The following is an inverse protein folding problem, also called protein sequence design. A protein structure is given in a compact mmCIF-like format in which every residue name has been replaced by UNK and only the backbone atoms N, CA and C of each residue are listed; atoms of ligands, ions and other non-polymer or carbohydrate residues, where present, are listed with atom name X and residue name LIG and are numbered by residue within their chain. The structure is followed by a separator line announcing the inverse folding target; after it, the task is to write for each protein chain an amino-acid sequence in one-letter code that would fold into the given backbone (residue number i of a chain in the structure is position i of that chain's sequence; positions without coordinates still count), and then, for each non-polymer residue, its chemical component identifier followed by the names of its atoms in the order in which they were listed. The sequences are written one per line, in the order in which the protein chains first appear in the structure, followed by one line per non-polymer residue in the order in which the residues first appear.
data_IF_267285931094
#
_entry.id   IF_267285931094
#
_cell.length_a   1.000
_cell.length_b   1.000
_cell.length_c   1.000
_cell.angle_alpha   90.00
_cell.angle_beta   90.00
_cell.angle_gamma   90.00
#
_symmetry.space_group_name_H-M   'P 1'
#
loop_
_entity.id
_entity.type
_entity.pdbx_description
1 polymer ?
#
# COMPACT_ATOMS: atom_id res chain seq x y z
N UNK A 1 29.10 -15.65 18.91
CA UNK A 1 28.43 -15.26 17.24
C UNK A 1 27.07 -14.06 17.97
N UNK A 2 27.29 -13.03 17.72
CA UNK A 2 26.67 -11.54 17.79
C UNK A 2 27.09 -10.71 17.00
N UNK A 3 27.58 -11.03 15.74
CA UNK A 3 27.26 -9.99 14.88
C UNK A 3 26.24 -10.08 13.92
N UNK A 4 25.15 -9.78 14.36
CA UNK A 4 24.05 -9.30 13.83
C UNK A 4 24.11 -8.63 12.28
N UNK A 5 23.53 -8.68 11.02
CA UNK A 5 23.35 -8.32 10.01
C UNK A 5 23.93 -7.37 10.29
N UNK A 6 25.03 -6.36 9.95
CA UNK A 6 25.31 -4.93 9.95
C UNK A 6 24.66 -4.31 8.94
N UNK A 7 23.67 -3.15 9.30
CA UNK A 7 22.33 -2.51 8.91
C UNK A 7 22.93 -1.81 7.48
N UNK A 8 23.77 -1.90 7.28
CA UNK A 8 24.50 -0.58 6.44
C UNK A 8 24.55 0.63 7.16
N UNK A 9 23.98 0.96 8.60
CA UNK A 9 24.18 2.36 8.76
C UNK A 9 24.97 2.51 9.63
N UNK A 10 25.87 1.26 9.49
CA UNK A 10 27.01 1.56 11.26
C UNK A 10 28.08 2.47 10.55
N UNK A 11 27.69 2.55 8.89
CA UNK A 11 28.85 3.55 8.67
C UNK A 11 28.55 5.33 8.61
N UNK A 12 27.42 5.66 8.49
CA UNK A 12 26.41 6.73 9.00
C UNK A 12 26.95 7.23 10.34
N UNK A 13 28.13 8.53 10.24
CA UNK A 13 28.65 8.84 11.31
C UNK A 13 28.20 10.31 11.75
N UNK A 14 27.45 11.18 12.74
CA UNK A 14 26.84 11.69 12.60
C UNK A 14 28.13 13.15 12.50
N UNK A 15 28.78 13.05 12.97
CA UNK A 15 29.94 13.56 12.61
C UNK A 15 30.21 14.25 11.41
N UNK A 16 29.98 12.79 9.92
CA UNK A 16 29.86 13.60 8.76
C UNK A 16 29.04 14.01 8.23
N UNK A 17 27.68 14.10 9.14
CA UNK A 17 26.57 14.30 8.20
C UNK A 17 26.49 16.00 8.69
N UNK A 18 26.92 16.12 9.93
CA UNK A 18 27.38 17.58 10.72
C UNK A 18 28.10 18.73 9.90
N UNK A 19 29.21 17.80 9.24
CA UNK A 19 30.24 18.75 8.82
C UNK A 19 29.52 19.02 7.23
N UNK A 20 28.87 17.68 6.83
CA UNK A 20 28.25 17.99 5.32
C UNK A 20 27.17 19.19 5.39
N UNK A 21 26.50 19.09 6.35
CA UNK A 21 25.24 20.13 6.87
C UNK A 21 25.80 21.56 6.97
N UNK A 22 26.73 21.93 7.16
CA UNK A 22 27.29 23.07 7.66
C UNK A 22 26.63 23.65 8.99
N UNK A 23 27.05 22.47 9.93
CA UNK A 23 25.90 23.08 11.34
C UNK A 23 26.88 22.93 12.11
N UNK A 24 26.85 23.97 13.52
CA UNK A 24 27.71 23.47 14.46
C UNK A 24 27.37 22.23 15.38
N UNK A 25 28.59 21.42 15.44
CA UNK A 25 28.69 20.19 16.53
C UNK A 25 28.16 20.89 18.09
N UNK A 26 28.19 21.45 18.61
CA UNK A 26 27.31 21.97 19.46
C UNK A 26 25.93 22.28 19.34
N UNK A 27 25.44 22.39 18.34
CA UNK A 27 24.02 22.34 18.09
C UNK A 27 23.53 20.81 17.87
N UNK A 28 24.49 20.02 16.88
CA UNK A 28 24.11 19.07 16.79
C UNK A 28 24.28 18.16 18.18
N UNK A 29 25.15 18.09 19.02
CA UNK A 29 24.81 17.00 20.15
C UNK A 29 23.99 17.85 20.53
N UNK A 30 23.23 18.77 20.88
CA UNK A 30 21.79 19.46 21.96
C UNK A 30 20.89 18.95 20.93
N UNK A 31 20.91 18.62 19.87
CA UNK A 31 19.28 17.64 19.19
C UNK A 31 19.58 16.05 19.71
N UNK A 32 20.80 15.98 19.56
CA UNK A 32 21.22 13.81 19.40
C UNK A 32 22.19 13.64 20.52
N UNK A 33 22.10 14.15 21.95
CA UNK A 33 23.24 13.86 22.60
C UNK A 33 23.95 12.77 22.59
N UNK A 34 23.36 11.37 22.44
CA UNK A 34 24.23 10.03 22.02
C UNK A 34 23.81 9.78 20.17
N UNK A 35 24.37 9.25 19.67
CA UNK A 35 24.64 8.34 18.33
C UNK A 35 23.25 7.34 17.97
N UNK A 36 22.87 6.86 19.16
CA UNK A 36 21.34 6.12 18.91
C UNK A 36 20.32 7.18 18.62
N UNK A 37 20.47 8.21 19.51
CA UNK A 37 19.37 9.46 18.96
C UNK A 37 19.31 10.38 17.60
N UNK A 38 20.50 9.93 17.09
CA UNK A 38 20.88 10.77 15.53
C UNK A 38 20.11 9.18 14.85
N UNK A 39 20.64 8.14 15.10
CA UNK A 39 20.06 7.14 14.33
C UNK A 39 18.46 6.59 14.30
N UNK A 40 17.85 6.55 15.51
CA UNK A 40 16.06 6.53 15.76
C UNK A 40 16.00 7.71 14.48
N UNK A 41 16.12 9.12 14.60
CA UNK A 41 15.37 10.10 14.18
C UNK A 41 15.85 10.14 12.06
N UNK A 42 17.04 8.95 12.19
CA UNK A 42 17.54 9.17 10.42
C UNK A 42 16.16 7.78 10.44
N UNK A 43 16.05 6.45 11.03
CA UNK A 43 15.81 5.71 10.88
C UNK A 43 13.67 6.35 10.50
N UNK A 44 13.31 7.20 11.71
CA UNK A 44 12.10 7.45 11.68
C UNK A 44 11.63 8.09 10.55
N UNK A 45 12.60 9.29 10.01
CA UNK A 45 12.21 10.16 8.77
C UNK A 45 12.64 9.10 7.30
N UNK A 46 13.42 7.75 7.03
CA UNK A 46 13.46 7.04 6.16
C UNK A 46 12.04 6.30 5.92
N UNK A 47 10.80 6.39 7.27
CA UNK A 47 10.21 5.38 7.39
C UNK A 47 8.77 5.91 6.51
N UNK A 48 9.02 7.19 6.59
CA UNK A 48 7.80 8.06 5.46
C UNK A 48 7.92 7.74 3.98
N UNK A 49 9.18 8.05 3.37
CA UNK A 49 9.19 7.98 1.66
C UNK A 49 9.13 6.05 1.56
N UNK A 50 9.69 5.23 2.66
CA UNK A 50 9.96 3.46 2.12
C UNK A 50 8.84 3.14 1.63
N UNK A 51 7.50 3.63 2.15
CA UNK A 51 5.84 2.98 2.16
C UNK A 51 5.89 3.21 0.34
N UNK A 52 5.55 1.92 -0.20
CA UNK A 52 5.10 2.44 -1.98
C UNK A 52 3.72 3.21 -1.90
N UNK A 53 3.90 4.11 -2.31
CA UNK A 53 2.79 5.38 -2.29
C UNK A 53 1.85 5.32 -4.02
N UNK A 54 2.52 4.14 -4.74
CA UNK A 54 2.45 4.64 -6.52
C UNK A 54 1.27 3.92 -6.79
N UNK A 55 0.17 3.33 -6.44
CA UNK A 55 -0.72 2.32 -7.49
C UNK A 55 -2.02 2.77 -7.45
N UNK A 56 -2.77 2.93 -6.31
CA UNK A 56 -3.76 2.60 -5.77
C UNK A 56 -4.38 4.21 -5.93
N UNK A 57 -4.20 4.86 -6.89
CA UNK A 57 -4.88 6.41 -6.96
C UNK A 57 -4.22 7.10 -8.55
N UNK A 58 -5.04 7.44 -9.07
CA UNK A 58 -4.75 8.65 -10.43
C UNK A 58 -5.29 7.53 -11.99
N UNK A 59 -4.94 8.28 -12.54
CA UNK A 59 -5.84 8.41 -14.15
C UNK A 59 -5.16 6.49 -14.66
N UNK A 60 -4.07 6.51 -13.91
CA UNK A 60 -3.36 5.01 -14.37
C UNK A 60 -4.49 4.10 -13.60
N UNK A 61 -4.65 3.70 -12.50
CA UNK A 61 -5.24 2.47 -11.70
C UNK A 61 -6.95 2.70 -12.38
N UNK A 62 -7.45 4.12 -12.53
CA UNK A 62 -8.75 4.31 -12.97
C UNK A 62 -8.77 3.59 -14.41
N UNK A 63 -7.97 3.94 -15.33
CA UNK A 63 -7.66 2.95 -16.61
C UNK A 63 -7.88 1.56 -16.92
N UNK A 64 -6.95 1.40 -15.82
CA UNK A 64 -6.50 -0.24 -15.17
C UNK A 64 -8.41 -0.83 -14.92
N UNK A 65 -8.97 -0.77 -14.04
CA UNK A 65 -10.65 -0.87 -13.86
C UNK A 65 -11.60 -0.68 -14.80
N UNK A 66 -11.22 0.42 -15.76
CA UNK A 66 -12.29 0.73 -16.98
C UNK A 66 -11.85 -0.61 -17.92
N UNK A 67 -10.69 -0.63 -18.13
CA UNK A 67 -10.25 -1.56 -19.22
C UNK A 67 -10.76 -3.17 -18.81
N UNK A 68 -10.42 -3.63 -17.41
CA UNK A 68 -10.89 -5.01 -16.82
C UNK A 68 -12.66 -5.34 -16.75
N UNK A 69 -13.57 -4.11 -16.32
CA UNK A 69 -15.07 -4.18 -16.49
C UNK A 69 -15.51 -4.10 -17.56
N UNK A 70 -15.42 -3.16 -18.58
CA UNK A 70 -15.20 -3.28 -19.88
C UNK A 70 -16.51 -1.61 -20.16
N UNK A 71 -17.16 -1.32 -21.08
CA UNK A 71 -17.95 0.18 -21.54
C UNK A 71 -19.39 -0.75 -22.01
N UNK A 72 -19.61 -2.10 -21.68
CA UNK A 72 -21.53 -2.21 -21.65
C UNK A 72 -22.04 -2.23 -20.70
N UNK A 73 -23.00 -1.58 -20.03
CA UNK A 73 -24.00 -1.43 -19.29
C UNK A 73 -24.44 -2.95 -19.12
N UNK A 74 -24.70 -3.83 -19.70
CA UNK A 74 -25.38 -5.05 -19.45
C UNK A 74 -24.72 -5.70 -18.86
N UNK A 75 -23.29 -5.56 -18.91
CA UNK A 75 -22.38 -6.45 -17.97
C UNK A 75 -22.31 -6.07 -16.31
N UNK A 76 -23.42 -5.05 -16.05
CA UNK A 76 -23.42 -4.76 -14.64
C UNK A 76 -25.44 -4.88 -14.46
N UNK A 77 -26.20 -5.68 -15.20
CA UNK A 77 -27.50 -6.28 -15.02
C UNK A 77 -27.38 -6.28 -13.67
N UNK A 78 -27.06 -7.94 -14.14
CA UNK A 78 -27.39 -9.05 -12.42
C UNK A 78 -26.14 -8.86 -11.16
N UNK A 79 -26.68 -9.19 -9.88
CA UNK A 79 -25.82 -9.60 -9.20
C UNK A 79 -24.46 -9.88 -9.74
N UNK A 80 -24.34 -11.33 -10.37
CA UNK A 80 -23.72 -12.03 -10.86
C UNK A 80 -22.33 -11.33 -11.66
N UNK A 81 -23.07 -10.29 -12.89
CA UNK A 81 -22.69 -9.84 -14.11
C UNK A 81 -21.71 -8.99 -13.02
N UNK A 82 -22.18 -7.57 -12.09
CA UNK A 82 -21.75 -6.89 -11.10
C UNK A 82 -20.67 -7.71 -10.93
N UNK A 83 -20.72 -8.45 -9.62
CA UNK A 83 -19.93 -9.62 -9.14
C UNK A 83 -18.47 -9.77 -9.99
N UNK A 84 -18.93 -10.57 -11.17
CA UNK A 84 -17.96 -10.39 -11.93
C UNK A 84 -17.19 -9.33 -12.61
N UNK A 85 -17.38 -8.12 -12.40
CA UNK A 85 -17.14 -6.92 -12.78
C UNK A 85 -16.07 -6.45 -11.55
N UNK A 86 -16.59 -6.43 -10.52
CA UNK A 86 -15.89 -6.52 -9.09
C UNK A 86 -14.41 -6.81 -9.34
N UNK A 87 -14.35 -8.32 -9.25
CA UNK A 87 -13.61 -9.70 -9.36
C UNK A 87 -12.49 -9.26 -10.20
N UNK A 88 -12.91 -8.65 -11.47
CA UNK A 88 -11.83 -8.19 -12.90
C UNK A 88 -11.31 -7.32 -12.54
N UNK A 89 -11.88 -6.45 -12.22
CA UNK A 89 -11.61 -4.85 -11.56
C UNK A 89 -10.64 -5.23 -10.47
N UNK A 90 -11.07 -5.75 -9.37
CA UNK A 90 -9.81 -5.75 -8.50
C UNK A 90 -8.56 -6.76 -8.70
N UNK A 91 -8.72 -8.00 -9.73
CA UNK A 91 -7.85 -8.87 -10.01
C UNK A 91 -6.47 -7.97 -10.87
N UNK A 92 -6.91 -7.01 -11.71
CA UNK A 92 -6.17 -6.43 -12.79
C UNK A 92 -5.56 -5.19 -12.00
N UNK A 93 -6.31 -4.51 -11.11
CA UNK A 93 -5.64 -3.34 -9.74
C UNK A 93 -4.43 -3.97 -9.13
N UNK A 94 -4.65 -5.38 -8.65
CA UNK A 94 -3.58 -6.05 -7.76
C UNK A 94 -2.38 -6.31 -9.17
N UNK A 95 -2.47 -6.63 -9.92
CA UNK A 95 -1.59 -7.20 -11.14
C UNK A 95 -0.52 -5.98 -11.37
N UNK A 96 -1.78 -4.92 -11.81
CA UNK A 96 -0.96 -3.55 -11.92
C UNK A 96 -0.17 -3.20 -10.74
N UNK A 97 -0.75 -3.26 -9.72
CA UNK A 97 0.46 -2.38 -8.28
C UNK A 97 1.63 -3.37 -7.99
N UNK A 98 1.74 -4.36 -8.13
CA UNK A 98 2.42 -5.59 -8.44
C UNK A 98 3.18 -5.37 -9.33
N UNK A 99 3.17 -4.75 -10.60
CA UNK A 99 4.13 -4.74 -11.60
C UNK A 99 4.87 -2.86 -11.22
N UNK A 100 3.79 -1.37 -10.39
CA UNK A 100 4.05 -0.40 -10.56
C UNK A 100 5.12 -0.77 -8.91
N UNK A 101 5.16 -1.21 -7.71
CA UNK A 101 6.01 -1.86 -7.06
C UNK A 101 7.43 -2.34 -7.23
N UNK A 102 7.22 -3.36 -8.44
CA UNK A 102 8.84 -3.60 -8.92
C UNK A 102 9.43 -2.38 -9.64
N UNK A 103 9.08 -1.59 -9.90
CA UNK A 103 9.30 -0.19 -10.55
C UNK A 103 9.84 0.57 -9.68
N UNK A 104 9.45 0.16 -8.08
CA UNK A 104 9.65 1.28 -6.75
C UNK A 104 10.57 0.05 -6.10
N UNK A 105 11.23 -0.36 -6.66
CA UNK A 105 12.24 -1.67 -5.88
C UNK A 105 12.88 -1.02 -4.77
N UNK A 106 13.38 0.35 -5.07
CA UNK A 106 14.12 1.03 -3.98
C UNK A 106 13.32 1.74 -2.45
N UNK A 107 12.45 2.02 -2.82
CA UNK A 107 11.15 2.20 -1.29
C UNK A 107 10.93 0.88 -0.99
N UNK A 108 10.51 -0.33 -1.62
CA UNK A 108 10.77 -1.45 -1.02
C UNK A 108 11.88 -1.72 -0.08
N UNK A 109 12.98 -2.00 -0.81
CA UNK A 109 14.05 -2.47 -0.05
C UNK A 109 14.29 -1.67 1.20
N UNK A 110 13.90 0.02 1.04
CA UNK A 110 14.49 0.78 2.34
C UNK A 110 13.20 0.06 3.31
N UNK A 111 11.82 0.27 2.81
CA UNK A 111 10.91 -0.08 4.25
C UNK A 111 11.27 -1.86 4.79
N UNK A 112 11.27 -2.62 3.74
CA UNK A 112 11.95 -4.15 4.29
C UNK A 112 13.05 -3.84 5.34
N UNK A 113 13.60 -2.98 4.90
CA UNK A 113 15.21 -3.01 5.82
C UNK A 113 15.00 -2.41 6.87
N UNK A 114 13.64 -1.40 6.84
CA UNK A 114 13.39 -0.69 8.40
C UNK A 114 12.51 -1.97 9.11
N UNK A 115 11.54 -2.50 8.30
CA UNK A 115 10.71 -3.72 9.10
C UNK A 115 11.97 -4.39 9.79
N UNK A 116 13.18 -5.23 8.96
CA UNK A 116 13.84 -5.90 9.75
C UNK A 116 14.78 -5.16 11.00
N UNK A 117 15.43 -3.91 10.89
CA UNK A 117 15.81 -3.21 11.97
C UNK A 117 15.09 -2.80 13.08
N UNK A 118 14.15 -2.52 13.00
CA UNK A 118 12.99 -2.36 14.14
C UNK A 118 13.16 -3.51 15.21
N UNK A 119 12.81 -4.58 14.95
CA UNK A 119 13.13 -5.50 15.96
C UNK A 119 14.74 -5.80 16.71
N UNK A 120 15.58 -5.11 16.03
CA UNK A 120 17.05 -5.57 16.46
C UNK A 120 17.31 -4.13 17.40
N UNK A 121 16.90 -3.35 17.63
CA UNK A 121 16.69 -2.33 18.48
C UNK A 121 16.44 -2.43 19.65
N UNK A 122 17.18 -1.89 20.79
CA UNK A 122 17.60 -2.26 22.21
C UNK A 122 15.99 -1.51 22.27
N UNK A 123 14.78 -2.21 23.31
CA UNK A 123 13.97 -1.63 24.29
C UNK A 123 14.23 -0.18 24.61
N UNK A 124 13.35 0.57 24.27
CA UNK A 124 13.24 2.19 24.65
C UNK A 124 12.79 3.31 23.85
N UNK A 125 13.16 4.46 24.47
CA UNK A 125 12.47 5.69 23.57
C UNK A 125 12.96 6.00 22.09
N UNK A 126 14.40 5.49 22.19
CA UNK A 126 14.67 5.03 20.52
C UNK A 126 13.92 4.50 19.41
N UNK A 127 13.79 3.50 20.32
CA UNK A 127 12.95 1.95 19.46
C UNK A 127 11.65 2.48 19.01
N UNK A 128 10.88 3.01 20.47
CA UNK A 128 9.17 3.40 20.17
C UNK A 128 9.28 4.46 19.21
N UNK A 129 9.85 5.65 18.93
CA UNK A 129 10.29 6.64 17.84
C UNK A 129 9.90 5.87 16.60
N UNK A 130 10.86 5.28 16.64
CA UNK A 130 10.62 4.43 14.72
C UNK A 130 9.87 3.32 14.87
N UNK A 131 9.13 2.69 15.88
CA UNK A 131 8.16 2.09 15.53
C UNK A 131 6.74 3.17 15.27
N UNK A 132 6.99 4.06 16.00
CA UNK A 132 5.50 5.17 15.74
C UNK A 132 5.87 5.78 14.44
N UNK A 133 7.08 6.23 13.80
CA UNK A 133 7.01 6.67 12.57
C UNK A 133 6.69 5.51 11.54
N UNK A 134 7.39 4.34 11.25
CA UNK A 134 6.60 3.01 10.65
C UNK A 134 4.92 2.64 10.84
N UNK A 135 4.64 2.96 11.95
CA UNK A 135 3.08 2.60 12.21
C UNK A 135 2.13 3.96 11.55
N UNK A 136 2.97 5.26 11.44
CA UNK A 136 1.66 6.30 11.25
C UNK A 136 2.38 6.13 9.56
N UNK A 137 3.34 5.55 9.27
CA UNK A 137 3.13 5.16 7.66
C UNK A 137 2.10 4.39 7.32
N UNK A 138 2.22 3.23 7.72
CA UNK A 138 1.48 1.48 7.39
C UNK A 138 0.21 2.35 7.54
N UNK A 139 0.09 3.06 8.67
CA UNK A 139 -1.71 3.73 8.78
C UNK A 139 -2.11 4.17 7.50
N UNK A 140 -1.25 5.52 6.96
CA UNK A 140 -1.87 6.26 5.78
C UNK A 140 -1.88 5.31 4.55
N UNK A 141 -0.85 4.21 4.38
CA UNK A 141 -1.04 3.24 2.98
C UNK A 141 -2.53 2.23 3.41
N UNK A 142 -3.00 1.78 4.73
CA UNK A 142 -3.89 0.99 4.75
C UNK A 142 -5.48 2.10 5.34
N UNK A 143 -5.13 2.95 4.93
CA UNK A 143 -6.53 4.01 5.03
C UNK A 143 -6.76 4.34 3.80
N UNK A 144 -6.03 4.65 2.73
CA UNK A 144 -6.09 4.77 1.82
C UNK A 144 -6.55 3.05 1.23
N UNK A 145 -6.24 1.94 0.75
CA UNK A 145 -6.28 0.69 0.75
C UNK A 145 -8.06 0.77 1.15
N UNK A 146 -8.21 0.88 2.09
CA UNK A 146 -9.33 1.31 3.01
C UNK A 146 -10.78 1.85 2.08
N UNK A 147 -9.72 3.10 1.90
CA UNK A 147 -10.93 3.99 0.74
C UNK A 147 -11.18 3.25 -0.49
N UNK A 148 -10.05 2.57 -0.76
CA UNK A 148 -10.29 2.29 -2.82
C UNK A 148 -10.77 0.85 -2.33
N UNK A 149 -10.52 0.10 -1.62
CA UNK A 149 -12.18 -1.06 -1.38
C UNK A 149 -13.24 -0.71 -1.50
N UNK A 150 -14.10 0.63 -0.68
CA UNK A 150 -15.02 0.91 -0.26
C UNK A 150 -15.35 1.20 -1.78
N UNK A 151 -14.35 2.12 -2.13
CA UNK A 151 -15.43 2.72 -3.56
C UNK A 151 -15.60 1.58 -4.63
N UNK A 152 -14.41 0.45 -4.77
CA UNK A 152 -14.91 -0.36 -5.53
C UNK A 152 -16.08 -1.39 -5.22
N UNK A 153 -16.47 -1.60 -3.95
CA UNK A 153 -17.58 -2.41 -3.20
C UNK A 153 -18.82 -1.60 -3.66
N UNK A 154 -18.80 0.03 -3.83
CA UNK A 154 -19.85 0.59 -3.66
C UNK A 154 -20.49 0.87 -5.04
N UNK A 155 -19.22 0.84 -5.87
CA UNK A 155 -19.19 1.09 -7.95
C UNK A 155 -20.35 0.19 -8.27
N UNK A 156 -19.88 -1.35 -7.56
CA UNK A 156 -20.50 -2.42 -8.21
C UNK A 156 -21.57 -2.68 -7.27
N UNK A 157 -22.22 -1.72 -6.43
CA UNK A 157 -23.48 -2.59 -5.28
C UNK A 157 -22.89 -3.68 -4.45
N UNK A 158 -21.77 -3.46 -3.84
CA UNK A 158 -21.60 -4.86 -2.49
C UNK A 158 -21.24 -3.68 -1.57
N UNK A 159 -21.28 -4.27 -0.87
CA UNK A 159 -20.53 -3.84 0.80
C UNK A 159 -19.66 -5.09 1.37
N UNK A 160 -18.92 -4.79 2.17
CA UNK A 160 -17.81 -6.02 2.43
C UNK A 160 -18.46 -6.69 3.90
N UNK A 161 -18.60 -7.77 4.04
CA UNK A 161 -19.30 -8.42 5.19
C UNK A 161 -17.77 -7.97 6.60
N UNK A 162 -16.84 -7.89 6.21
CA UNK A 162 -15.61 -7.34 6.88
C UNK A 162 -15.26 -5.76 7.34
N UNK A 163 -14.92 -5.28 8.07
CA UNK A 163 -13.92 -4.18 8.09
C UNK A 163 -13.58 -4.22 6.88
N UNK A 164 -13.93 -2.96 6.06
CA UNK A 164 -12.77 -2.25 4.88
C UNK A 164 -11.06 -2.32 5.54
N UNK A 165 -10.51 -1.90 6.63
CA UNK A 165 -9.97 -1.73 7.23
C UNK A 165 -8.99 -3.22 7.48
N UNK A 166 -9.94 -4.00 7.66
CA UNK A 166 -9.54 -5.06 7.86
C UNK A 166 -8.69 -6.10 6.42
N UNK A 167 -9.87 -5.64 5.66
CA UNK A 167 -9.46 -6.26 3.81
C UNK A 167 -7.96 -5.70 3.62
N UNK A 168 -8.41 -4.14 4.08
CA UNK A 168 -6.99 -3.25 3.62
C UNK A 168 -5.88 -4.00 4.02
N UNK A 169 -5.61 -4.12 5.60
CA UNK A 169 -4.32 -4.59 6.40
C UNK A 169 -4.61 -6.41 5.57
N UNK A 170 -5.11 -7.26 5.42
CA UNK A 170 -5.24 -8.30 4.84
C UNK A 170 -4.06 -8.30 3.44
N UNK A 171 -4.69 -7.53 2.13
CA UNK A 171 -4.29 -6.86 1.12
C UNK A 171 -2.48 -6.48 1.36
N UNK A 172 -2.38 -5.28 2.26
CA UNK A 172 -1.08 -5.30 2.43
C UNK A 172 -0.29 -5.98 2.33
N UNK A 173 -0.39 -7.33 3.47
CA UNK A 173 0.64 -8.29 3.91
C UNK A 173 0.24 -8.78 2.76
N UNK A 174 -0.47 -9.64 1.93
CA UNK A 174 -0.20 -10.33 0.57
C UNK A 174 0.24 -9.88 -0.47
N UNK A 175 0.22 -8.39 -0.24
CA UNK A 175 1.47 -7.51 -1.54
C UNK A 175 2.41 -7.58 -1.16
N UNK A 176 3.19 -7.33 0.28
CA UNK A 176 4.29 -7.48 0.77
C UNK A 176 4.81 -9.03 0.51
N UNK A 177 4.38 -9.69 0.87
CA UNK A 177 4.62 -11.17 0.41
C UNK A 177 4.94 -11.65 -0.50
N UNK A 178 4.35 -11.05 -2.10
CA UNK A 178 4.95 -11.45 -3.49
C UNK A 178 5.91 -10.68 -3.70
N UNK A 179 5.83 -9.22 -2.91
CA UNK A 179 7.52 -8.49 -3.10
C UNK A 179 8.19 -8.65 -2.80
N UNK A 180 8.35 -9.30 -1.64
CA UNK A 180 9.40 -10.07 -0.87
C UNK A 180 9.91 -11.16 -1.50
N UNK A 181 8.76 -12.17 -2.33
CA UNK A 181 8.83 -13.63 -2.98
C UNK A 181 9.79 -12.84 -4.81
N UNK A 182 9.42 -11.59 -4.86
CA UNK A 182 9.99 -11.41 -6.34
C UNK A 182 11.94 -11.09 -5.72
N UNK A 183 11.62 -10.80 -4.91
CA UNK A 183 13.25 -10.72 -4.47
C UNK A 183 13.82 -11.93 -4.43
N UNK A 184 13.21 -12.51 -4.01
CA UNK A 184 14.41 -14.10 -3.61
C UNK A 184 14.26 -14.87 -4.50
N UNK A 185 13.58 -14.77 -5.41
CA UNK A 185 13.84 -15.25 -7.31
C UNK A 185 12.32 -16.47 -7.27
N UNK A 186 11.75 -16.40 -6.59
CA UNK A 186 10.16 -16.85 -6.60
C UNK A 186 9.79 -16.58 -8.27
N UNK A 187 9.21 -17.85 -8.74
CA UNK A 187 8.45 -17.38 -10.17
C UNK A 187 7.81 -16.10 -10.31
N UNK A 188 7.80 -15.60 -11.17
CA UNK A 188 6.97 -14.23 -11.50
C UNK A 188 5.78 -14.93 -11.33
N UNK A 189 5.00 -13.66 -10.04
CA UNK A 189 3.94 -13.81 -9.49
C UNK A 189 3.06 -12.95 -10.31
N UNK A 190 1.74 -13.28 -10.28
CA UNK A 190 0.72 -12.97 -10.94
C UNK A 190 -0.83 -12.14 -9.59
N UNK A 191 -0.71 -11.29 -8.21
CA UNK A 191 -1.38 -11.35 -7.41
C UNK A 191 -3.03 -11.28 -7.50
N UNK A 192 -3.52 -11.07 -8.92
CA UNK A 192 -5.02 -10.82 -9.42
C UNK A 192 -5.84 -11.60 -8.75
N UNK A 193 -5.73 -13.01 -9.19
CA UNK A 193 -6.50 -14.21 -8.69
C UNK A 193 -7.00 -14.48 -6.62
N UNK A 194 -5.59 -13.73 -6.66
CA UNK A 194 -5.67 -13.95 -4.68
C UNK A 194 -6.39 -12.86 -4.09
N UNK A 195 -6.14 -11.74 -4.58
CA UNK A 195 -6.95 -10.75 -4.67
C UNK A 195 -8.50 -10.80 -4.58
N UNK A 196 -8.79 -11.03 -6.02
CA UNK A 196 -10.08 -11.07 -6.64
C UNK A 196 -10.80 -12.15 -5.58
N UNK A 197 -10.39 -13.25 -5.30
CA UNK A 197 -10.80 -14.37 -4.13
C UNK A 197 -11.03 -13.81 -2.92
N UNK A 198 -9.94 -12.58 -2.11
CA UNK A 198 -10.23 -12.11 -1.16
C UNK A 198 -11.45 -11.28 -0.74
N UNK A 199 -11.56 -10.04 -2.22
CA UNK A 199 -12.58 -9.58 -1.97
C UNK A 199 -14.28 -10.11 -2.42
N UNK A 200 -14.27 -11.12 -3.47
CA UNK A 200 -15.57 -12.08 -3.68
C UNK A 200 -15.79 -13.12 -2.07
N UNK A 201 -14.45 -13.20 -1.40
CA UNK A 201 -15.07 -14.00 0.40
C UNK A 201 -15.67 -12.60 0.67
N UNK A 202 -15.40 -11.06 1.02
CA UNK A 202 -15.99 -10.15 1.28
C UNK A 202 -16.77 -9.49 0.88
N UNK A 203 -17.48 -9.85 -0.45
CA UNK A 203 -18.44 -8.79 -1.26
C UNK A 203 -20.04 -9.53 -0.56
N UNK A 204 -20.70 -8.88 0.04
CA UNK A 204 -22.05 -8.76 0.01
C UNK A 204 -22.57 -8.17 -0.80
N UNK A 205 -23.44 -8.16 -2.11
CA UNK A 205 -24.69 -7.68 -2.52
C UNK A 205 -25.17 -6.30 -1.37
N UNK A 206 -25.20 -5.31 -2.07
CA UNK A 206 -26.14 -3.87 -1.45
C UNK A 206 -27.70 -3.85 -1.76
N UNK A 207 -27.76 -4.51 -2.61
CA UNK A 207 -29.16 -4.82 -3.30
C UNK A 207 -28.83 -6.15 -3.91
N UNK A 208 -30.32 -6.59 -3.99
CA UNK A 208 -31.06 -7.76 -4.50
C UNK A 208 -31.24 -7.56 -5.73
N UNK A 209 -31.66 -6.16 -6.34
CA UNK A 209 -32.15 -5.46 -7.70
C UNK A 209 -31.29 -6.13 -8.79
N UNK A 210 -31.95 -5.96 -10.18
CA UNK A 210 -31.25 -6.05 -11.36
C UNK A 210 -31.11 -4.50 -11.81
N UNK A 211 -29.85 -4.13 -12.07
CA UNK A 211 -29.79 -2.66 -12.70
C UNK A 211 -30.30 -2.44 -13.96
N UNK A 212 -30.99 -1.48 -14.54
CA UNK A 212 -31.13 -1.21 -15.51
C UNK A 212 -29.99 -0.45 -16.43
N UNK A 213 -30.41 -0.47 -17.51
CA UNK A 213 -29.10 -0.35 -18.53
C UNK A 213 -28.89 1.26 -18.15
N UNK A 214 -29.68 2.23 -17.70
CA UNK A 214 -29.33 3.73 -17.38
C UNK A 214 -28.25 3.64 -15.65
N UNK A 215 -28.86 2.39 -15.02
CA UNK A 215 -27.38 2.82 -13.65
C UNK A 215 -26.28 2.18 -13.89
N UNK A 216 -26.52 0.72 -15.17
CA UNK A 216 -25.11 0.38 -15.32
C UNK A 216 -24.15 1.43 -15.89
N UNK A 217 -24.55 2.25 -17.13
CA UNK A 217 -24.01 3.13 -17.61
C UNK A 217 -23.79 4.31 -16.65
N UNK A 218 -24.39 5.02 -15.71
CA UNK A 218 -24.18 5.69 -15.15
C UNK A 218 -22.99 5.35 -13.94
N UNK A 219 -22.99 3.69 -13.41
CA UNK A 219 -21.36 3.34 -12.56
C UNK A 219 -20.21 3.43 -13.49
N UNK A 220 -20.47 2.74 -15.13
CA UNK A 220 -19.40 2.70 -16.58
C UNK A 220 -18.66 4.25 -16.34
N UNK A 221 -19.74 5.47 -16.23
CA UNK A 221 -19.36 7.37 -16.79
C UNK A 221 -18.75 7.51 -14.81
N UNK A 222 -18.93 6.98 -14.48
CA UNK A 222 -17.98 7.21 -13.15
C UNK A 222 -16.42 6.43 -13.16
N UNK A 223 -16.39 5.87 -13.87
CA UNK A 223 -15.09 5.14 -14.28
C UNK A 223 -14.48 5.48 -15.16
N UNK A 224 -15.38 6.69 -16.04
CA UNK A 224 -15.05 8.22 -16.62
C UNK A 224 -13.53 8.89 -16.45
N UNK A 225 -14.01 9.27 -15.48
CA UNK A 225 -13.22 10.24 -14.48
C UNK A 225 -11.84 9.95 -14.16
N UNK A 226 -11.42 11.50 -14.80
CA UNK A 226 -9.82 11.21 -14.10
C UNK A 226 -8.98 10.25 -13.37
N UNK A 227 -9.94 10.23 -12.03
CA UNK A 227 -9.72 9.67 -10.95
C UNK A 227 -10.54 8.82 -10.39
N UNK A 228 -11.11 7.53 -10.07
CA UNK A 228 -12.30 7.37 -9.08
C UNK A 228 -11.79 7.03 -7.90
N UNK A 229 -10.38 7.22 -7.60
CA UNK A 229 -9.72 7.13 -6.17
C UNK A 229 -9.90 8.45 -5.44
N UNK A 230 -9.78 9.20 -6.58
CA UNK A 230 -9.41 10.65 -5.35
C UNK A 230 -11.15 11.12 -4.89
N UNK A 231 -11.07 11.87 -3.83
CA UNK A 231 -12.17 12.07 -2.60
C UNK A 231 -13.19 13.12 -3.63
N UNK A 232 -14.43 13.27 -3.47
CA UNK A 232 -14.70 14.74 -3.19
C UNK A 232 -14.08 15.36 -2.10
#
# INVERSE_FOLDING_TARGET
MAEGLGTGLEHIRLEDVVRDADVSRTAAYRCWPQREDFLADVLAALAEPALPIASTRGARATTVVREAVGADPRSLRTVGDRRSALLRAVAASADDDLLADREEDRRWRLYLTLAMVVPSLPAGPQRDRVVAAVDRAEDAVVSRLEDDYRRLFELFGFSSTVEYRELATVGLALMRGYVVGGHTGAAPARPGLGYALLADGAATPSDGEDWDEERGRRALDRLAAPDVFDGP
#
